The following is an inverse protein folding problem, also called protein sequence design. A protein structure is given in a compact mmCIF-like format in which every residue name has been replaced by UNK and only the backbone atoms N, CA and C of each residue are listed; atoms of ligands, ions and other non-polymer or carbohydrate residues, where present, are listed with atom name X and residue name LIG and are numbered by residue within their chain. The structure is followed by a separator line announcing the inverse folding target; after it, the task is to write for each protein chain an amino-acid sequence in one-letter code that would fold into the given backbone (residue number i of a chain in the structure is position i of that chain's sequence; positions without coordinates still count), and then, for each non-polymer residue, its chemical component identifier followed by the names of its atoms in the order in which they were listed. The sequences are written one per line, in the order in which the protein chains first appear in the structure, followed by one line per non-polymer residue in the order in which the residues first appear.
data_IF_754159275454
#
_entry.id   IF_754159275454
#
_cell.length_a   1.000
_cell.length_b   1.000
_cell.length_c   1.000
_cell.angle_alpha   90.00
_cell.angle_beta   90.00
_cell.angle_gamma   90.00
#
_symmetry.space_group_name_H-M   'P 1'
#
loop_
_entity.id
_entity.type
_entity.pdbx_description
1 polymer ?
#
# COMPACT_ATOMS: atom_id res chain seq x y z
N UNK A 1 -23.15 -30.57 -57.33
CA UNK A 1 -22.74 -29.31 -57.03
C UNK A 1 -21.19 -29.50 -57.44
N UNK A 2 -20.66 -28.57 -57.93
CA UNK A 2 -19.24 -28.73 -58.70
C UNK A 2 -17.84 -28.40 -57.46
N UNK A 3 -16.85 -29.54 -57.79
CA UNK A 3 -16.26 -29.98 -56.81
C UNK A 3 -15.84 -28.55 -56.14
N UNK A 4 -15.33 -27.02 -57.12
CA UNK A 4 -15.12 -26.53 -56.19
C UNK A 4 -16.17 -25.31 -55.49
N UNK A 5 -17.37 -25.41 -55.55
CA UNK A 5 -18.23 -24.85 -54.33
C UNK A 5 -17.90 -25.80 -53.30
N UNK A 6 -17.96 -27.19 -53.44
CA UNK A 6 -17.82 -27.99 -51.85
C UNK A 6 -16.36 -27.46 -51.37
N UNK A 7 -15.57 -26.60 -51.88
CA UNK A 7 -14.17 -26.45 -50.96
C UNK A 7 -14.46 -25.11 -50.70
N UNK A 8 -15.09 -24.27 -51.09
CA UNK A 8 -15.15 -22.97 -50.57
C UNK A 8 -16.31 -23.03 -49.31
N UNK A 9 -17.24 -24.05 -49.69
CA UNK A 9 -18.04 -23.46 -48.68
C UNK A 9 -16.95 -24.47 -47.21
N UNK A 10 -16.55 -25.28 -47.25
CA UNK A 10 -15.94 -26.06 -45.94
C UNK A 10 -15.23 -25.04 -45.66
N UNK A 11 -13.94 -24.46 -46.61
CA UNK A 11 -12.86 -23.44 -45.98
C UNK A 11 -14.10 -22.57 -45.18
N UNK A 12 -15.09 -21.79 -45.53
CA UNK A 12 -15.59 -20.88 -44.66
C UNK A 12 -16.54 -21.14 -43.68
N UNK A 13 -16.72 -22.34 -43.63
CA UNK A 13 -17.07 -23.11 -42.08
C UNK A 13 -15.91 -23.64 -41.52
N UNK A 14 -15.29 -23.66 -41.36
CA UNK A 14 -13.64 -23.66 -41.00
C UNK A 14 -13.43 -22.23 -40.46
N UNK A 15 -13.30 -21.29 -40.97
CA UNK A 15 -13.13 -20.09 -40.76
C UNK A 15 -14.05 -19.71 -40.08
N UNK A 16 -15.41 -19.82 -39.94
CA UNK A 16 -16.38 -19.35 -38.88
C UNK A 16 -16.17 -20.28 -37.40
N UNK A 17 -16.25 -21.59 -37.52
CA UNK A 17 -15.74 -22.35 -35.92
C UNK A 17 -14.53 -21.40 -35.11
N UNK A 18 -13.21 -21.10 -36.25
CA UNK A 18 -12.27 -20.54 -35.58
C UNK A 18 -12.45 -19.13 -35.13
N UNK A 19 -13.86 -18.77 -35.75
CA UNK A 19 -13.92 -16.99 -34.95
C UNK A 19 -14.97 -17.60 -33.59
N UNK A 20 -15.84 -18.35 -33.68
CA UNK A 20 -16.93 -18.61 -32.49
C UNK A 20 -15.94 -19.22 -31.26
N UNK A 21 -14.70 -20.24 -31.53
CA UNK A 21 -13.88 -20.10 -30.33
C UNK A 21 -13.42 -19.36 -29.34
N UNK A 22 -13.11 -18.49 -29.78
CA UNK A 22 -12.49 -16.99 -29.26
C UNK A 22 -13.50 -16.32 -28.62
N UNK A 23 -14.47 -16.85 -27.67
CA UNK A 23 -15.06 -15.92 -26.40
C UNK A 23 -13.64 -15.62 -25.55
N UNK A 24 -13.42 -13.87 -25.21
CA UNK A 24 -12.46 -13.69 -24.64
C UNK A 24 -13.39 -14.01 -23.26
N UNK A 25 -12.68 -14.96 -22.39
CA UNK A 25 -12.87 -15.22 -20.86
C UNK A 25 -12.19 -13.92 -19.84
N UNK A 26 -13.66 -13.17 -20.24
CA UNK A 26 -13.53 -12.40 -19.18
C UNK A 26 -12.89 -12.73 -17.70
N UNK A 27 -12.08 -12.57 -17.32
CA UNK A 27 -11.69 -13.06 -15.77
C UNK A 27 -12.58 -12.36 -14.97
N UNK A 28 -13.32 -13.18 -14.15
CA UNK A 28 -14.25 -12.79 -13.03
C UNK A 28 -13.53 -11.60 -12.37
N UNK A 29 -13.92 -10.42 -11.60
CA UNK A 29 -13.14 -9.63 -11.29
C UNK A 29 -13.39 -9.98 -9.76
N UNK A 30 -12.69 -11.14 -9.09
CA UNK A 30 -12.88 -11.25 -7.28
C UNK A 30 -12.88 -10.09 -6.90
N UNK A 31 -13.67 -10.36 -5.44
CA UNK A 31 -13.67 -8.95 -5.12
C UNK A 31 -12.54 -9.80 -3.96
N UNK A 32 -11.66 -8.64 -3.31
CA UNK A 32 -10.48 -8.49 -2.29
C UNK A 32 -10.17 -8.22 -1.31
N UNK A 33 -10.03 -8.22 -0.37
CA UNK A 33 -9.52 -7.97 0.51
C UNK A 33 -7.85 -7.51 1.04
N UNK A 34 -7.29 -6.04 0.63
CA UNK A 34 -6.15 -6.15 0.26
C UNK A 34 -5.02 -5.74 1.80
N UNK A 35 -6.03 -5.37 2.85
CA UNK A 35 -5.03 -5.43 4.31
C UNK A 35 -5.94 -5.75 5.31
N UNK A 36 -5.11 -6.58 6.16
CA UNK A 36 -5.83 -7.10 7.27
C UNK A 36 -5.48 -6.32 8.81
N UNK A 37 -4.50 -5.44 8.94
CA UNK A 37 -3.94 -4.80 9.77
C UNK A 37 -4.10 -3.22 9.69
N UNK A 38 -3.36 -2.41 11.15
CA UNK A 38 -3.34 -1.23 10.90
C UNK A 38 -2.49 -0.81 12.02
N UNK A 39 -1.74 0.52 12.54
CA UNK A 39 -1.03 0.62 13.29
C UNK A 39 -1.89 2.14 13.79
N UNK A 40 -1.89 1.74 14.54
CA UNK A 40 -2.43 3.38 15.60
C UNK A 40 -1.09 4.65 16.14
N UNK A 41 -0.91 5.31 15.54
CA UNK A 41 0.27 6.29 16.16
C UNK A 41 0.46 7.27 16.27
N UNK A 42 1.20 8.35 16.81
CA UNK A 42 1.18 9.04 18.26
C UNK A 42 0.45 9.91 17.70
N UNK A 43 -0.08 11.43 18.20
CA UNK A 43 -0.49 12.62 17.88
C UNK A 43 0.64 13.38 16.67
N UNK A 44 2.15 13.15 17.26
CA UNK A 44 3.04 13.84 16.71
C UNK A 44 3.26 13.15 15.30
N UNK A 45 3.06 12.04 14.84
CA UNK A 45 2.82 11.40 13.33
C UNK A 45 1.93 11.44 12.98
N UNK A 46 0.63 11.85 13.67
CA UNK A 46 -0.24 12.13 12.43
C UNK A 46 -0.44 13.74 12.63
N UNK A 47 0.31 14.35 12.74
CA UNK A 47 0.37 16.25 12.43
C UNK A 47 0.44 16.13 11.49
N UNK A 48 1.26 15.11 10.63
CA UNK A 48 1.65 15.22 9.15
C UNK A 48 0.68 13.92 8.46
N UNK A 49 -0.37 14.51 7.91
CA UNK A 49 -1.45 13.66 7.19
C UNK A 49 -1.28 13.68 6.10
N UNK A 50 0.18 14.02 5.47
CA UNK A 50 0.65 13.73 4.26
C UNK A 50 0.94 12.62 4.30
N UNK A 51 2.03 12.19 5.30
CA UNK A 51 2.29 10.80 5.39
C UNK A 51 1.61 10.20 6.14
N UNK A 52 0.80 10.10 6.64
CA UNK A 52 -0.12 8.90 7.72
C UNK A 52 -1.63 9.86 7.16
N UNK A 53 -2.42 8.57 6.80
CA UNK A 53 -3.54 8.19 6.46
C UNK A 53 -4.62 7.78 8.11
N UNK A 54 -5.25 8.81 9.10
CA UNK A 54 -5.98 8.03 9.90
C UNK A 54 -6.63 6.42 9.38
N UNK A 55 -7.59 6.59 8.41
CA UNK A 55 -7.88 5.72 7.61
C UNK A 55 -7.13 5.04 7.04
N UNK A 56 -7.14 3.30 7.41
CA UNK A 56 -6.42 2.25 6.48
C UNK A 56 -7.67 1.62 5.55
N UNK A 57 -6.68 1.74 3.89
CA UNK A 57 -7.44 0.96 2.51
C UNK A 57 -8.38 -0.51 3.02
N UNK A 58 -8.96 -1.11 3.01
CA UNK A 58 -9.02 -2.28 3.24
C UNK A 58 -9.63 -2.99 1.91
N UNK A 59 -10.20 -2.07 1.40
CA UNK A 59 -10.80 -3.21 -0.03
C UNK A 59 -11.30 -2.46 -1.10
N UNK A 60 -11.15 -2.34 -2.00
CA UNK A 60 -12.15 -1.18 -3.59
C UNK A 60 -13.22 -2.18 -3.65
N UNK A 61 -14.48 -1.84 -4.02
CA UNK A 61 -15.62 -1.97 -3.81
C UNK A 61 -15.98 -2.46 -5.27
N UNK A 62 -15.44 -2.03 -6.53
CA UNK A 62 -15.45 -1.56 -7.90
C UNK A 62 -17.11 -1.66 -8.12
N UNK A 63 -17.83 -2.44 -9.15
CA UNK A 63 -19.24 -2.10 -9.64
C UNK A 63 -20.61 -2.61 -8.47
N UNK A 64 -20.02 -2.98 -7.01
CA UNK A 64 -20.61 -3.65 -6.33
C UNK A 64 -21.12 -3.14 -5.30
N UNK A 65 -22.48 -3.37 -4.53
CA UNK A 65 -22.84 -2.92 -4.01
C UNK A 65 -22.23 -3.77 -2.79
N UNK A 66 -22.21 -2.87 -1.45
CA UNK A 66 -21.62 -3.56 -0.39
C UNK A 66 -22.15 -3.35 1.23
N UNK A 67 -22.03 -3.91 1.99
CA UNK A 67 -22.42 -3.43 3.54
C UNK A 67 -21.51 -3.64 4.24
N UNK A 68 -20.61 -3.43 4.99
CA UNK A 68 -19.27 -3.18 5.68
C UNK A 68 -19.32 -3.02 7.35
N UNK A 69 -19.42 -4.41 8.22
CA UNK A 69 -19.30 -4.01 9.52
C UNK A 69 -18.73 -4.89 10.03
N UNK A 70 -18.03 -3.99 11.60
CA UNK A 70 -17.01 -4.36 12.60
C UNK A 70 -17.87 -5.11 13.68
N UNK A 71 -17.15 -6.39 13.89
CA UNK A 71 -17.27 -6.93 15.21
C UNK A 71 -17.50 -6.16 16.72
N UNK A 72 -16.14 -5.69 16.47
CA UNK A 72 -15.83 -4.74 17.90
C UNK A 72 -15.45 -3.14 17.25
N UNK A 73 -16.25 -2.39 17.52
CA UNK A 73 -16.29 -0.78 16.72
C UNK A 73 -15.01 0.23 17.66
N UNK A 74 -15.05 -0.52 19.21
CA UNK A 74 -13.94 0.28 19.76
C UNK A 74 -12.57 -0.26 19.57
N UNK A 75 -12.21 -1.53 18.53
CA UNK A 75 -11.07 -1.86 18.16
C UNK A 75 -10.81 -1.02 17.00
N UNK A 76 -11.48 -1.58 15.81
CA UNK A 76 -11.97 -0.31 14.79
C UNK A 76 -13.04 0.02 14.24
N UNK A 77 -13.50 1.25 13.68
CA UNK A 77 -14.64 1.25 12.80
C UNK A 77 -14.33 1.43 11.46
N UNK A 78 -15.26 1.20 10.66
CA UNK A 78 -15.63 0.86 9.22
C UNK A 78 -16.29 2.24 8.75
N UNK A 79 -16.02 2.46 7.18
CA UNK A 79 -17.00 2.79 6.56
C UNK A 79 -16.63 2.72 5.05
N UNK A 80 -17.67 3.05 4.06
CA UNK A 80 -17.80 3.16 2.67
C UNK A 80 -17.23 4.79 2.19
N UNK A 81 -16.06 4.97 1.81
CA UNK A 81 -15.73 6.36 0.98
C UNK A 81 -15.17 5.98 -0.15
N UNK A 82 -15.41 7.28 -1.58
CA UNK A 82 -14.51 7.01 -2.76
C UNK A 82 -14.58 5.37 -3.27
N UNK A 83 -15.57 4.96 -3.58
CA UNK A 83 -15.97 3.10 -3.83
C UNK A 83 -14.57 2.22 -3.43
N UNK A 84 -14.61 2.67 -1.98
CA UNK A 84 -13.12 2.14 -1.20
C UNK A 84 -14.09 1.60 0.50
N UNK A 85 -13.39 0.81 0.84
CA UNK A 85 -13.22 0.25 2.25
C UNK A 85 -12.53 0.31 2.90
N UNK A 86 -12.53 1.54 3.70
CA UNK A 86 -11.98 1.65 5.14
C UNK A 86 -12.31 1.32 6.33
N UNK A 87 -10.77 1.12 7.12
CA UNK A 87 -11.01 0.88 8.43
C UNK A 87 -10.23 1.84 9.31
N UNK A 88 -10.90 2.73 10.39
CA UNK A 88 -10.65 3.76 11.10
C UNK A 88 -9.95 3.01 12.69
N UNK A 89 -8.50 2.82 12.95
CA UNK A 89 -8.31 1.87 14.03
C UNK A 89 -8.41 2.87 15.52
N UNK A 90 -8.91 2.34 16.68
CA UNK A 90 -9.15 3.01 17.60
C UNK A 90 -8.60 2.40 18.73
N UNK A 91 -8.33 1.10 18.95
CA UNK A 91 -7.45 1.09 19.94
C UNK A 91 -7.47 -0.92 19.89
N UNK A 92 -5.82 -0.83 20.03
CA UNK A 92 -5.11 -1.92 19.77
C UNK A 92 -5.73 -3.27 20.33
N UNK A 93 -5.82 -4.06 19.35
CA UNK A 93 -6.69 -5.98 19.09
C UNK A 93 -7.07 -6.23 17.89
N UNK A 94 -7.92 -7.17 18.30
CA UNK A 94 -8.64 -7.46 16.94
C UNK A 94 -10.23 -7.28 16.82
N UNK A 95 -10.60 -7.34 15.15
CA UNK A 95 -12.21 -7.42 15.27
C UNK A 95 -12.29 -7.75 14.32
N UNK A 96 -13.45 -8.57 13.86
CA UNK A 96 -13.74 -9.07 12.48
C UNK A 96 -14.51 -8.07 11.88
N UNK A 97 -13.99 -7.79 10.28
CA UNK A 97 -14.27 -7.38 9.72
C UNK A 97 -15.35 -8.17 8.97
N UNK A 98 -16.64 -7.68 8.29
CA UNK A 98 -17.72 -8.83 7.83
C UNK A 98 -17.84 -7.78 6.31
N UNK A 99 -17.73 -8.25 5.11
CA UNK A 99 -18.04 -7.87 3.77
C UNK A 99 -19.02 -8.15 3.74
N UNK A 100 -19.98 -7.59 3.26
CA UNK A 100 -21.44 -8.19 2.50
C UNK A 100 -21.95 -7.81 1.10
N UNK A 101 -21.37 -8.52 0.16
CA UNK A 101 -22.03 -8.36 -1.44
C UNK A 101 -23.39 -8.62 -1.86
N UNK A 102 -24.13 -8.60 -2.69
CA UNK A 102 -25.16 -9.21 -2.84
C UNK A 102 -25.25 -10.55 -3.16
N UNK A 103 -24.27 -11.22 -3.13
CA UNK A 103 -24.32 -12.68 -3.63
C UNK A 103 -23.03 -13.10 -2.22
N UNK A 104 -22.18 -13.11 -1.81
CA UNK A 104 -21.25 -13.37 -1.60
C UNK A 104 -20.80 -12.57 0.10
N UNK A 105 -20.53 -13.67 1.09
CA UNK A 105 -20.23 -12.32 2.81
C UNK A 105 -18.33 -13.05 2.83
N UNK A 106 -18.10 -11.93 3.04
CA UNK A 106 -16.44 -12.05 3.22
C UNK A 106 -15.86 -11.54 4.63
N UNK A 107 -15.31 -12.24 5.66
CA UNK A 107 -14.62 -11.74 6.63
C UNK A 107 -13.27 -11.78 7.00
N UNK A 108 -12.84 -11.26 7.56
CA UNK A 108 -11.31 -10.54 7.63
C UNK A 108 -11.44 -10.50 9.16
N UNK A 109 -10.14 -11.16 9.86
CA UNK A 109 -9.59 -10.81 11.20
C UNK A 109 -8.61 -10.03 10.82
N UNK A 110 -9.29 -8.62 11.43
CA UNK A 110 -8.32 -6.88 11.00
C UNK A 110 -7.74 -6.99 12.49
N UNK A 111 -6.23 -6.77 12.61
CA UNK A 111 -5.57 -6.53 14.06
C UNK A 111 -5.14 -5.15 13.81
N UNK A 112 -5.34 -4.21 14.56
CA UNK A 112 -4.79 -3.04 15.13
C UNK A 112 -3.67 -3.01 16.32
N UNK A 113 -2.31 -2.58 15.75
CA UNK A 113 -1.28 -2.74 16.49
C UNK A 113 -0.57 -1.48 17.13
N UNK A 114 -0.38 -1.52 18.46
CA UNK A 114 0.12 0.03 18.99
C UNK A 114 1.43 0.16 18.00
N UNK A 115 1.83 1.85 17.22
CA UNK A 115 3.36 1.68 17.25
C UNK A 115 4.30 1.18 17.47
N UNK A 116 5.04 0.65 16.79
CA UNK A 116 6.74 -0.19 17.63
C UNK A 116 7.76 0.39 16.06
N UNK A 117 8.67 1.00 16.63
CA UNK A 117 9.92 1.57 16.01
C UNK A 117 10.31 0.43 15.44
N UNK A 118 10.74 0.37 13.69
CA UNK A 118 10.86 -0.83 13.27
C UNK A 118 12.59 -0.64 12.97
N UNK A 119 13.38 0.78 13.58
CA UNK A 119 13.99 1.16 12.83
C UNK A 119 15.67 1.25 13.79
N UNK A 120 16.74 0.56 13.67
CA UNK A 120 18.02 0.84 14.68
C UNK A 120 18.51 2.06 14.12
N UNK A 121 18.71 2.48 12.73
CA UNK A 121 19.47 3.58 12.28
C UNK A 121 18.60 3.81 11.03
N UNK A 122 19.06 5.29 10.55
CA UNK A 122 19.06 5.69 8.97
C UNK A 122 20.16 6.37 8.69
N UNK A 123 20.54 6.51 7.88
CA UNK A 123 21.41 7.48 6.87
C UNK A 123 20.77 8.22 5.81
N UNK A 124 21.30 9.26 5.21
CA UNK A 124 21.23 10.21 4.62
C UNK A 124 22.26 10.81 4.47
N UNK A 125 22.79 10.82 2.59
CA UNK A 125 24.06 10.70 3.11
C UNK A 125 24.91 10.06 3.99
N UNK A 126 26.18 11.37 4.40
CA UNK A 126 26.59 11.20 5.16
C UNK A 126 26.29 11.57 6.66
N UNK A 127 24.80 12.27 6.91
CA UNK A 127 24.01 12.00 7.88
C UNK A 127 23.59 10.55 8.88
N UNK A 128 24.17 10.53 10.26
CA UNK A 128 23.07 9.53 10.71
C UNK A 128 22.26 10.10 11.44
N UNK A 129 20.86 9.17 11.57
CA UNK A 129 19.76 9.40 12.53
C UNK A 129 19.77 7.91 13.40
N UNK A 130 19.94 8.34 14.45
CA UNK A 130 19.62 7.33 15.72
C UNK A 130 18.12 6.57 15.76
N UNK A 131 18.12 5.53 15.60
CA UNK A 131 16.97 4.79 16.04
C UNK A 131 15.76 5.26 16.85
N UNK A 132 16.82 6.33 17.92
CA UNK A 132 15.47 6.82 19.15
C UNK A 132 15.05 7.87 18.59
N UNK A 133 15.44 8.91 17.92
CA UNK A 133 14.35 9.37 16.82
C UNK A 133 13.28 9.19 16.67
N UNK A 134 12.91 8.02 15.76
CA UNK A 134 11.88 7.07 15.51
C UNK A 134 11.06 6.68 16.71
N UNK A 135 11.32 6.71 18.10
CA UNK A 135 10.33 6.32 19.07
C UNK A 135 9.41 6.30 19.05
N UNK A 136 8.66 7.86 18.98
CA UNK A 136 7.46 8.45 19.32
C UNK A 136 6.72 9.10 17.82
N UNK A 137 7.55 8.99 16.98
CA UNK A 137 7.34 9.93 16.06
C UNK A 137 8.04 8.80 14.29
N UNK A 138 7.53 8.54 13.61
CA UNK A 138 7.74 7.90 12.57
C UNK A 138 8.21 8.53 10.92
N UNK A 139 8.41 9.72 11.19
CA UNK A 139 8.76 10.84 10.76
C UNK A 139 9.73 11.69 11.33
N UNK A 140 10.70 11.49 10.56
CA UNK A 140 11.79 12.68 10.92
C UNK A 140 12.18 13.63 9.45
N UNK A 141 11.94 15.08 10.00
CA UNK A 141 12.22 16.09 9.29
C UNK A 141 13.41 16.59 8.84
N UNK A 142 13.87 16.60 7.77
CA UNK A 142 15.37 17.48 7.24
C UNK A 142 15.06 18.88 6.70
N UNK A 143 15.73 19.83 6.42
CA UNK A 143 15.51 20.90 6.04
C UNK A 143 16.10 20.73 3.92
N UNK A 144 14.95 20.62 3.25
CA UNK A 144 15.00 20.27 1.83
C UNK A 144 15.85 21.39 0.75
N UNK A 145 16.33 22.40 1.32
CA UNK A 145 17.19 23.31 1.25
C UNK A 145 18.79 23.00 1.02
N UNK A 146 19.25 22.61 2.07
CA UNK A 146 19.92 21.76 2.66
C UNK A 146 20.60 20.58 1.36
N UNK A 147 19.48 19.63 0.76
CA UNK A 147 19.61 18.36 0.28
C UNK A 147 19.23 18.88 -0.92
N UNK A 148 18.53 19.81 -1.89
CA UNK A 148 18.24 20.45 -3.52
C UNK A 148 19.13 20.05 -4.30
N UNK A 149 18.19 19.43 -5.29
CA UNK A 149 19.19 18.47 -6.44
C UNK A 149 20.54 17.84 -6.12
N UNK A 150 20.45 17.61 -4.61
CA UNK A 150 22.09 16.50 -4.40
C UNK A 150 21.31 15.49 -4.56
N UNK A 151 22.39 14.51 -5.36
CA UNK A 151 22.06 12.99 -5.25
C UNK A 151 22.84 12.37 -4.04
N UNK A 152 21.78 11.81 -3.23
CA UNK A 152 22.12 10.93 -1.60
C UNK A 152 21.78 9.96 -1.58
N UNK A 153 22.41 8.93 -0.97
CA UNK A 153 22.42 7.95 -0.61
C UNK A 153 21.26 7.63 0.31
N UNK A 154 20.19 6.90 0.81
CA UNK A 154 19.05 6.49 1.66
C UNK A 154 19.27 5.06 2.08
N UNK A 155 19.86 4.40 3.46
CA UNK A 155 19.83 3.23 4.29
C UNK A 155 19.19 3.38 5.49
N UNK A 156 17.85 2.62 5.51
CA UNK A 156 17.42 2.62 6.85
C UNK A 156 18.15 1.09 7.08
N UNK A 157 18.21 0.96 8.54
CA UNK A 157 18.94 -0.33 9.05
C UNK A 157 17.84 -0.65 9.86
N UNK A 158 17.06 -1.73 9.68
CA UNK A 158 16.13 -2.12 11.09
C UNK A 158 16.49 -2.69 12.37
N UNK A 159 15.71 -2.98 13.20
CA UNK A 159 15.96 -3.95 13.98
C UNK A 159 15.66 -5.19 13.86
N UNK A 160 16.14 -6.43 15.24
CA UNK A 160 16.09 -7.53 14.58
C UNK A 160 14.22 -8.11 15.24
N UNK A 161 13.66 -8.56 14.31
CA UNK A 161 12.38 -9.33 13.62
C UNK A 161 11.81 -8.18 12.98
N UNK A 162 12.36 -7.45 12.09
CA UNK A 162 11.67 -6.20 11.47
C UNK A 162 12.81 -7.10 9.68
N UNK A 163 11.87 -6.40 8.50
CA UNK A 163 12.39 -7.21 7.27
C UNK A 163 12.40 -5.49 6.15
N UNK A 164 12.51 -4.83 5.48
CA UNK A 164 11.58 -3.63 4.41
C UNK A 164 11.15 -4.83 3.44
N UNK A 165 9.91 -4.41 2.95
CA UNK A 165 9.54 -4.88 1.85
C UNK A 165 10.04 -4.54 0.62
N UNK A 166 10.83 -4.73 0.27
CA UNK A 166 11.69 -3.96 -1.24
C UNK A 166 12.80 -3.35 -0.64
N UNK A 167 12.58 -2.00 -1.10
CA UNK A 167 13.94 -1.49 -0.85
C UNK A 167 13.41 0.51 -0.08
N UNK A 168 13.45 1.19 -0.76
CA UNK A 168 13.22 2.57 -0.41
C UNK A 168 12.00 2.92 -1.21
N UNK A 169 11.17 3.41 -0.67
CA UNK A 169 9.90 4.31 -1.59
C UNK A 169 10.11 5.77 -1.50
N UNK A 170 10.30 6.34 -2.70
CA UNK A 170 10.45 8.03 -2.87
C UNK A 170 9.48 8.68 -3.19
N UNK A 171 9.01 10.12 -3.25
CA UNK A 171 8.15 10.41 -3.77
C UNK A 171 8.74 11.88 -3.49
N UNK A 172 8.56 13.01 -4.42
CA UNK A 172 8.55 13.86 -4.84
C UNK A 172 7.31 14.70 -4.99
N UNK A 173 7.12 16.05 -4.30
CA UNK A 173 5.90 17.09 -3.84
C UNK A 173 4.79 17.06 -5.28
N UNK A 174 5.49 17.23 -6.31
CA UNK A 174 4.79 17.11 -7.70
C UNK A 174 4.57 15.62 -8.26
N UNK A 175 5.08 14.09 -7.60
CA UNK A 175 4.42 12.92 -8.39
C UNK A 175 3.42 13.10 -7.99
N UNK A 176 2.21 12.08 -8.57
CA UNK A 176 1.30 11.26 -8.04
C UNK A 176 1.18 10.08 -7.44
N UNK A 177 2.79 9.44 -7.68
CA UNK A 177 3.74 7.71 -7.86
C UNK A 177 4.78 8.05 -7.02
N UNK A 178 4.91 6.82 -6.24
CA UNK A 178 6.22 6.69 -5.20
C UNK A 178 7.11 5.58 -6.38
N UNK A 179 8.33 5.80 -6.19
CA UNK A 179 9.26 5.22 -7.17
C UNK A 179 9.89 4.08 -6.10
N UNK A 180 10.34 2.95 -6.37
CA UNK A 180 11.26 2.22 -5.70
C UNK A 180 12.68 1.82 -5.88
N UNK A 181 13.39 2.20 -4.86
CA UNK A 181 15.06 2.05 -5.30
C UNK A 181 15.57 0.75 -4.03
N UNK A 182 16.40 -0.32 -4.40
CA UNK A 182 17.09 -0.58 -3.34
C UNK A 182 18.15 0.48 -2.16
N UNK A 183 17.90 -0.61 -1.04
CA UNK A 183 18.16 0.15 0.55
C UNK A 183 19.60 0.06 -0.05
N UNK A 184 20.04 1.81 0.38
CA UNK A 184 21.22 2.70 0.71
C UNK A 184 21.55 3.13 -1.43
N UNK A 185 20.57 3.19 -2.21
CA UNK A 185 20.57 3.93 -3.55
C UNK A 185 20.42 5.18 -3.19
N UNK A 186 21.64 5.97 -4.25
CA UNK A 186 21.75 7.32 -4.41
C UNK A 186 20.40 7.67 -4.66
N UNK A 187 19.73 8.67 -4.56
CA UNK A 187 18.48 9.49 -5.33
C UNK A 187 18.46 10.85 -5.24
N UNK A 188 18.22 11.49 -6.10
CA UNK A 188 18.00 12.62 -6.51
C UNK A 188 17.38 13.73 -5.35
N UNK A 189 17.09 14.43 -4.80
CA UNK A 189 16.42 15.27 -3.79
C UNK A 189 16.22 16.32 -4.71
N UNK A 190 15.00 16.03 -5.48
CA UNK A 190 14.40 17.24 -6.07
C UNK A 190 12.85 16.99 -6.36
N UNK A 191 12.25 18.09 -7.00
CA UNK A 191 10.90 18.63 -6.84
C UNK A 191 10.45 19.71 -5.59
N UNK A 192 10.96 19.83 -5.55
CA UNK A 192 10.65 20.90 -4.08
C UNK A 192 10.64 20.24 -2.71
N UNK A 193 9.73 21.38 -1.60
CA UNK A 193 10.08 20.86 -0.68
C UNK A 193 8.89 19.84 -0.57
N UNK A 194 8.84 18.79 0.65
CA UNK A 194 7.89 17.87 0.40
C UNK A 194 8.52 16.71 -0.39
N UNK A 195 9.63 16.56 -0.47
CA UNK A 195 10.35 15.45 -0.81
C UNK A 195 10.23 14.45 0.05
N UNK A 196 9.44 13.04 -0.05
CA UNK A 196 9.79 12.14 1.07
C UNK A 196 10.28 10.96 0.46
N UNK A 197 11.01 10.20 1.73
CA UNK A 197 11.97 8.95 1.14
C UNK A 197 11.62 8.00 2.77
N UNK A 198 10.89 7.17 1.73
CA UNK A 198 9.87 5.85 3.57
C UNK A 198 10.45 4.26 3.06
N UNK A 199 10.85 4.34 4.36
CA UNK A 199 11.48 2.42 4.14
C UNK A 199 9.89 2.08 4.69
N UNK A 200 9.12 0.77 4.12
CA UNK A 200 8.25 0.32 4.33
C UNK A 200 8.74 -0.93 4.87
N UNK A 201 8.51 -0.59 6.32
CA UNK A 201 8.89 -2.41 7.39
C UNK A 201 7.89 -3.21 7.66
N UNK A 202 8.22 -4.14 8.02
CA UNK A 202 7.21 -5.45 8.04
C UNK A 202 7.91 -6.08 9.60
N UNK A 203 7.18 -6.60 10.25
CA UNK A 203 7.63 -7.33 11.63
C UNK A 203 7.44 -8.97 10.97
N UNK A 204 8.55 -9.50 10.96
CA UNK A 204 8.73 -11.07 10.57
C UNK A 204 7.73 -11.88 11.44
N UNK A 205 7.30 -11.60 12.70
CA UNK A 205 6.48 -12.62 13.46
C UNK A 205 4.96 -12.19 13.35
N UNK A 206 4.44 -10.89 13.48
CA UNK A 206 3.42 -10.45 13.15
C UNK A 206 2.86 -10.65 12.03
N UNK A 207 3.49 -9.84 11.07
CA UNK A 207 2.98 -8.83 9.66
C UNK A 207 2.73 -7.64 10.13
N UNK A 208 2.81 -6.70 11.44
CA UNK A 208 2.40 -5.62 11.56
C UNK A 208 3.53 -4.53 10.35
N UNK A 209 2.72 -3.68 9.93
CA UNK A 209 3.71 -3.00 8.80
C UNK A 209 3.63 -1.55 9.14
N UNK A 210 5.05 -1.23 9.01
CA UNK A 210 5.39 0.47 9.19
C UNK A 210 5.72 1.58 8.21
N UNK A 211 5.13 2.55 8.21
CA UNK A 211 6.12 3.22 7.07
C UNK A 211 6.99 4.47 8.00
N UNK A 212 8.31 4.42 7.77
CA UNK A 212 9.09 5.57 8.43
C UNK A 212 9.50 6.21 7.15
N UNK A 213 9.65 7.69 7.39
CA UNK A 213 9.74 8.71 6.54
C UNK A 213 10.74 9.43 6.99
N UNK A 214 11.45 10.04 6.01
CA UNK A 214 12.40 11.01 5.89
C UNK A 214 11.72 12.39 5.07
N UNK A 215 11.27 12.94 5.70
CA UNK A 215 10.37 14.42 5.15
C UNK A 215 11.08 15.85 4.99
N UNK A 216 11.63 15.80 3.89
CA UNK A 216 11.97 17.07 3.45
C UNK A 216 11.30 18.21 3.29
N UNK A 217 11.35 19.20 4.49
CA UNK A 217 10.61 20.46 4.97
C UNK A 217 11.36 21.58 3.96
#
# INVERSE_FOLDING_TARGET
MKKSLKKIITVVLTFAMMFAMTVPAYAKEVFKILKTNATIYSSKTMENRRCYNPDELIAYIGKRKVVVESSNTKVATVKIKDNAIWATPQKAGTTTITVKTERETYKCTFTVYKYVNPVSSAKVGKLTIKGTAFKKNAIYNLRYSKYKNKSIAFKFNLKKGWKLRGGISYARSNWGVAKMSPNGSKIKVAGGSGFLAVALAENIKTGQRERIHIYFK
#
